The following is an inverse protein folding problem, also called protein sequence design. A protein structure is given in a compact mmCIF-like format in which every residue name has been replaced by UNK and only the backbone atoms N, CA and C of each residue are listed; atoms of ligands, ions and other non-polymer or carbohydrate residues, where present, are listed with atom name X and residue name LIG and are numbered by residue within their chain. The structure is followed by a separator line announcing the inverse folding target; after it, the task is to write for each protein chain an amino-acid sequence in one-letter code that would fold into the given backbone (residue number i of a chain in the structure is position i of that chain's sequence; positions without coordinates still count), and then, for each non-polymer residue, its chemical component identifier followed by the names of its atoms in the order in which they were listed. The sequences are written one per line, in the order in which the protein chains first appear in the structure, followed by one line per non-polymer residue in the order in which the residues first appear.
data_IF_623084384216
#
_entry.id   IF_623084384216
#
_cell.length_a   1.000
_cell.length_b   1.000
_cell.length_c   1.000
_cell.angle_alpha   90.00
_cell.angle_beta   90.00
_cell.angle_gamma   90.00
#
_symmetry.space_group_name_H-M   'P 1'
#
loop_
_entity.id
_entity.type
_entity.pdbx_description
1 polymer ?
#
# COMPACT_ATOMS: atom_id res chain seq x y z
N UNK A 1 11.77 64.83 -16.46
CA UNK A 1 12.79 63.78 -16.16
C UNK A 1 12.44 62.69 -15.03
N UNK A 2 11.23 61.37 -15.30
CA UNK A 2 11.23 60.81 -14.85
C UNK A 2 11.16 59.31 -15.11
N UNK A 3 11.79 58.19 -14.54
CA UNK A 3 12.05 56.82 -15.49
C UNK A 3 12.27 56.02 -14.37
N UNK A 4 11.06 55.36 -14.52
CA UNK A 4 11.39 53.64 -14.15
C UNK A 4 11.87 53.26 -12.97
N UNK A 5 10.68 52.89 -11.94
CA UNK A 5 11.51 51.97 -11.10
C UNK A 5 9.90 51.31 -10.63
N UNK A 6 9.13 50.47 -11.50
CA UNK A 6 7.67 49.60 -11.09
C UNK A 6 7.79 48.45 -11.33
N UNK A 7 8.53 47.52 -12.13
CA UNK A 7 8.62 46.41 -13.07
C UNK A 7 9.18 45.51 -12.33
N UNK A 8 9.23 45.59 -11.20
CA UNK A 8 10.60 44.68 -10.36
C UNK A 8 9.98 43.50 -9.66
N UNK A 9 8.60 43.64 -8.91
CA UNK A 9 7.56 43.16 -7.81
C UNK A 9 6.73 42.12 -8.50
N UNK A 10 7.03 41.65 -9.70
CA UNK A 10 5.75 40.83 -10.58
C UNK A 10 5.79 40.00 -10.96
N UNK A 11 7.37 39.15 -11.10
CA UNK A 11 8.19 38.10 -11.19
C UNK A 11 8.37 37.04 -9.95
N UNK A 12 8.59 37.64 -8.97
CA UNK A 12 8.60 36.65 -7.48
C UNK A 12 7.19 35.74 -7.29
N UNK A 13 6.21 35.51 -7.84
CA UNK A 13 5.38 35.08 -7.28
C UNK A 13 5.03 33.94 -8.20
N UNK A 14 5.28 32.85 -8.88
CA UNK A 14 5.22 32.36 -9.73
C UNK A 14 5.67 30.93 -9.44
N UNK A 15 6.81 31.22 -8.21
CA UNK A 15 7.84 29.85 -7.85
C UNK A 15 7.56 29.40 -6.75
N UNK A 16 6.32 29.61 -5.62
CA UNK A 16 5.46 29.05 -4.69
C UNK A 16 4.34 28.02 -4.47
N UNK A 17 4.42 27.14 -5.67
CA UNK A 17 3.27 26.70 -5.74
C UNK A 17 3.50 25.32 -6.59
N UNK A 18 4.52 24.31 -6.80
CA UNK A 18 4.48 23.78 -6.73
C UNK A 18 4.20 22.53 -5.44
N UNK A 19 3.06 22.02 -5.67
CA UNK A 19 1.95 21.17 -5.07
C UNK A 19 2.73 20.21 -5.35
N UNK A 20 2.86 19.29 -4.49
CA UNK A 20 3.45 17.96 -4.58
C UNK A 20 2.26 17.31 -4.87
N UNK A 21 2.17 17.35 -5.88
CA UNK A 21 0.67 16.21 -6.38
C UNK A 21 1.85 14.10 -6.00
N UNK A 22 1.26 14.62 -4.85
CA UNK A 22 1.31 12.67 -4.32
C UNK A 22 1.30 11.85 -5.85
N UNK A 23 2.10 11.19 -5.88
CA UNK A 23 2.08 10.22 -6.70
C UNK A 23 0.64 9.59 -6.76
N UNK A 24 -0.02 9.01 -7.68
CA UNK A 24 -1.12 8.07 -7.90
C UNK A 24 -0.42 6.79 -6.92
N UNK A 25 -1.18 6.44 -5.79
CA UNK A 25 -0.33 5.02 -5.25
C UNK A 25 -0.03 3.94 -5.83
N UNK A 26 0.95 3.25 -5.61
CA UNK A 26 1.42 2.32 -6.55
C UNK A 26 1.18 0.86 -5.62
N UNK A 27 0.03 0.07 -5.76
CA UNK A 27 -0.51 -1.09 -5.19
C UNK A 27 -1.40 -0.68 -4.24
N UNK A 28 -1.10 -0.60 -3.20
CA UNK A 28 -2.54 0.10 -2.05
C UNK A 28 -2.29 1.58 -1.43
N UNK A 29 -3.34 2.43 -0.80
CA UNK A 29 -3.26 3.15 -1.40
C UNK A 29 -2.78 4.53 0.08
N UNK A 30 -1.83 5.47 -0.75
CA UNK A 30 -1.01 6.31 0.31
C UNK A 30 -0.63 5.75 1.53
N UNK A 31 -1.59 5.61 3.06
CA UNK A 31 -0.84 5.13 4.07
C UNK A 31 -0.08 3.84 4.17
N UNK A 32 -1.28 2.98 3.26
CA UNK A 32 -0.57 1.48 2.65
C UNK A 32 0.37 0.87 1.57
N UNK A 33 0.48 2.24 0.97
CA UNK A 33 1.16 2.29 -0.22
C UNK A 33 2.38 0.97 0.35
N UNK A 34 2.40 -0.17 -0.49
CA UNK A 34 3.21 -1.33 -0.22
C UNK A 34 4.84 -1.36 -0.02
N UNK A 35 5.46 0.25 -0.53
CA UNK A 35 6.26 0.44 -0.60
C UNK A 35 6.68 1.00 1.45
N UNK A 36 6.16 1.45 1.80
CA UNK A 36 5.64 1.26 3.75
C UNK A 36 5.60 -0.15 4.76
N UNK A 37 5.31 -1.18 3.92
CA UNK A 37 5.15 -2.29 4.47
C UNK A 37 6.81 -2.85 4.64
N UNK A 38 6.81 -3.55 6.46
CA UNK A 38 7.60 -3.84 6.85
C UNK A 38 7.96 -5.71 5.89
N UNK A 39 9.00 -5.70 5.59
CA UNK A 39 9.45 -6.91 5.27
C UNK A 39 10.28 -7.78 5.92
N UNK A 40 9.69 -8.82 6.07
CA UNK A 40 10.18 -10.23 6.97
C UNK A 40 10.07 -11.50 6.28
N UNK A 41 11.37 -12.50 6.38
CA UNK A 41 11.54 -13.53 5.99
C UNK A 41 11.92 -14.13 6.91
N UNK A 42 11.64 -15.46 6.89
CA UNK A 42 12.26 -16.89 7.29
C UNK A 42 13.74 -16.86 6.28
N UNK A 43 14.20 -16.63 5.48
CA UNK A 43 14.74 -17.00 4.79
C UNK A 43 15.09 -16.02 3.38
N UNK A 44 15.86 -14.96 3.30
CA UNK A 44 15.87 -13.79 2.19
C UNK A 44 14.76 -12.77 2.03
N UNK A 45 15.11 -11.58 1.13
CA UNK A 45 13.79 -10.78 1.47
C UNK A 45 12.90 -11.46 0.61
N UNK A 46 11.56 -10.89 0.66
CA UNK A 46 10.14 -11.04 0.00
C UNK A 46 10.43 -10.36 -1.42
N UNK A 47 10.62 -11.25 -2.86
CA UNK A 47 10.51 -11.19 -3.93
C UNK A 47 8.60 -10.17 -4.25
N UNK A 48 8.91 -9.24 -4.29
CA UNK A 48 7.02 -8.53 -4.88
C UNK A 48 7.63 -8.29 -6.06
N UNK A 49 6.71 -9.21 -7.37
CA UNK A 49 7.22 -9.64 -8.72
C UNK A 49 5.96 -8.23 -9.44
N UNK A 50 4.87 -7.97 -9.24
CA UNK A 50 4.93 -6.46 -10.23
C UNK A 50 3.63 -5.40 -8.89
N UNK A 51 3.57 -4.08 -8.83
CA UNK A 51 2.83 -3.26 -8.35
C UNK A 51 2.47 -2.54 -9.36
N UNK A 52 0.32 -3.03 -9.74
CA UNK A 52 0.27 -1.98 -10.64
C UNK A 52 -0.48 -1.21 -9.73
N UNK A 53 -0.79 -0.10 -9.87
CA UNK A 53 -0.98 1.24 -9.27
C UNK A 53 -2.53 1.32 -9.90
N UNK A 54 -2.80 1.20 -11.24
CA UNK A 54 -4.08 1.37 -11.88
C UNK A 54 -4.87 0.47 -11.84
N UNK A 55 -4.52 -0.73 -10.93
CA UNK A 55 -5.33 -1.93 -10.81
C UNK A 55 -5.44 -1.96 -9.13
N UNK A 56 -4.70 -1.30 -8.42
CA UNK A 56 -4.61 -1.52 -6.44
C UNK A 56 -3.92 -3.06 -6.48
N UNK A 57 -2.97 -3.43 -7.37
CA UNK A 57 -2.55 -4.84 -7.59
C UNK A 57 -1.43 -5.06 -6.92
N UNK A 58 -1.40 -6.11 -5.52
CA UNK A 58 0.28 -6.58 -5.34
C UNK A 58 0.07 -8.20 -5.84
N UNK A 59 1.64 -8.49 -6.45
CA UNK A 59 1.62 -10.02 -6.58
C UNK A 59 3.09 -10.23 -5.67
N UNK A 60 2.92 -10.94 -4.92
CA UNK A 60 3.92 -11.97 -4.37
C UNK A 60 4.37 -13.26 -4.79
N UNK A 61 5.84 -13.35 -5.35
CA UNK A 61 5.80 -14.55 -5.20
C UNK A 61 6.94 -15.32 -4.02
N UNK A 62 5.87 -16.20 -4.08
CA UNK A 62 6.52 -17.28 -2.73
C UNK A 62 8.20 -17.52 -2.61
N UNK A 63 9.35 -18.19 -1.33
CA UNK A 63 10.48 -18.79 -1.50
C UNK A 63 10.84 -19.54 -2.22
N UNK A 64 11.85 -19.01 -3.25
CA UNK A 64 11.97 -20.37 -4.08
C UNK A 64 13.76 -20.19 -4.19
N UNK A 65 14.74 -20.51 -3.20
CA UNK A 65 15.87 -20.05 -2.78
C UNK A 65 16.77 -21.31 -2.30
N UNK A 66 16.79 -22.61 -1.77
CA UNK A 66 17.31 -22.97 -1.35
C UNK A 66 17.35 -24.76 -1.31
N UNK A 67 16.43 -25.40 -1.58
CA UNK A 67 15.96 -26.60 -1.76
C UNK A 67 16.69 -27.04 -0.40
N UNK A 68 16.10 -26.80 0.72
CA UNK A 68 16.87 -27.36 1.52
C UNK A 68 15.69 -27.87 2.41
N UNK A 69 14.21 -28.38 1.88
CA UNK A 69 12.85 -28.69 2.33
C UNK A 69 12.59 -28.63 3.59
N UNK A 70 12.97 -26.87 4.01
CA UNK A 70 12.65 -26.38 4.98
C UNK A 70 11.20 -25.60 4.80
N UNK A 71 10.37 -25.50 5.59
CA UNK A 71 9.50 -24.78 5.19
C UNK A 71 9.35 -22.79 5.27
N UNK A 72 9.37 -22.23 4.54
CA UNK A 72 9.49 -20.77 4.51
C UNK A 72 8.25 -19.63 4.05
N UNK A 73 8.21 -18.93 4.58
CA UNK A 73 7.43 -17.75 4.43
C UNK A 73 8.03 -16.24 4.11
N UNK A 74 7.60 -15.46 3.38
CA UNK A 74 7.95 -14.19 3.21
C UNK A 74 6.69 -13.52 3.73
N UNK A 75 6.68 -12.83 4.69
CA UNK A 75 5.66 -11.90 5.11
C UNK A 75 5.77 -10.61 4.59
N UNK A 76 4.73 -9.74 4.31
CA UNK A 76 5.05 -8.08 4.50
C UNK A 76 3.60 -7.85 5.58
N UNK A 77 4.11 -6.86 6.11
CA UNK A 77 3.27 -6.38 7.92
C UNK A 77 3.07 -4.78 7.34
N UNK A 78 2.34 -4.32 8.34
CA UNK A 78 1.45 -3.24 8.50
C UNK A 78 0.93 -2.77 9.47
N UNK A 79 1.00 -1.64 10.40
CA UNK A 79 0.07 -1.31 11.12
C UNK A 79 -0.86 -0.51 10.99
N UNK A 80 -2.20 -0.92 11.59
CA UNK A 80 -3.54 -0.29 11.45
C UNK A 80 -3.50 1.03 11.93
N UNK A 81 -3.67 2.11 11.43
CA UNK A 81 -3.62 3.22 11.38
C UNK A 81 -5.17 3.79 12.66
N UNK A 82 -6.27 3.03 12.02
CA UNK A 82 -7.76 3.19 12.44
C UNK A 82 -9.05 1.94 12.86
N UNK A 83 -9.33 2.10 14.08
CA UNK A 83 -10.11 0.67 14.45
C UNK A 83 -11.58 0.59 12.81
N UNK A 84 -11.36 -0.57 12.27
CA UNK A 84 -12.53 -0.56 11.21
C UNK A 84 -12.32 -2.04 10.64
N UNK A 85 -12.97 -2.13 9.37
CA UNK A 85 -12.60 -3.23 8.26
C UNK A 85 -11.71 -3.37 7.30
N UNK A 86 -10.76 -4.66 7.52
CA UNK A 86 -9.75 -4.38 6.35
C UNK A 86 -10.14 -5.93 5.37
N UNK A 87 -10.09 -5.80 3.98
CA UNK A 87 -10.97 -6.20 3.14
C UNK A 87 -9.79 -6.14 1.83
N UNK A 88 -9.86 -7.58 1.11
CA UNK A 88 -9.27 -7.43 -0.15
C UNK A 88 -9.85 -8.85 -0.97
N UNK A 89 -9.42 -8.93 -2.06
CA UNK A 89 -9.73 -9.91 -3.11
C UNK A 89 -8.24 -10.94 -3.22
N UNK A 90 -8.31 -11.73 -3.60
CA UNK A 90 -6.73 -12.77 -3.73
C UNK A 90 -7.06 -13.72 -4.87
N UNK A 91 -5.86 -14.01 -5.14
CA UNK A 91 -5.67 -15.24 -5.93
C UNK A 91 -4.28 -16.11 -6.30
N UNK A 92 -4.27 -17.15 -6.23
CA UNK A 92 -3.51 -17.59 -5.63
C UNK A 92 -2.88 -18.82 -7.16
N UNK A 93 -1.72 -18.86 -7.87
CA UNK A 93 -1.51 -19.73 -8.69
C UNK A 93 -0.77 -20.83 -8.46
N UNK A 94 -0.88 -21.79 -8.88
CA UNK A 94 -0.68 -22.82 -8.52
C UNK A 94 0.69 -24.07 -9.48
N UNK A 95 0.19 -23.53 -10.99
CA UNK A 95 0.71 -23.78 -11.86
C UNK A 95 1.94 -24.24 -12.06
N UNK A 96 3.04 -23.81 -11.03
CA UNK A 96 4.26 -23.53 -11.05
C UNK A 96 4.56 -24.13 -9.64
N UNK A 97 4.39 -24.21 -8.86
CA UNK A 97 4.74 -24.72 -7.86
C UNK A 97 3.62 -26.01 -6.89
N UNK A 98 2.91 -26.95 -6.93
CA UNK A 98 1.83 -27.55 -6.83
C UNK A 98 1.80 -28.61 -6.24
N UNK A 99 3.02 -28.27 -4.23
CA UNK A 99 2.46 -29.19 -3.54
C UNK A 99 2.55 -29.01 -2.17
N UNK A 100 3.52 -27.29 -2.36
CA UNK A 100 3.65 -27.00 -1.29
C UNK A 100 3.77 -25.56 -0.81
N UNK A 101 3.00 -24.86 -1.47
CA UNK A 101 2.94 -23.36 -1.84
C UNK A 101 1.61 -22.67 -1.18
N UNK A 102 1.14 -21.35 -0.65
CA UNK A 102 0.13 -21.48 0.28
C UNK A 102 0.36 -19.73 -0.03
N UNK A 103 -0.83 -19.17 0.33
CA UNK A 103 -1.07 -17.51 0.51
C UNK A 103 -1.83 -17.54 2.13
N UNK A 104 -1.46 -16.64 2.87
CA UNK A 104 -1.32 -16.62 4.29
C UNK A 104 -1.87 -15.38 4.58
N UNK A 105 -2.43 -14.76 5.47
CA UNK A 105 -2.90 -13.61 5.86
C UNK A 105 -2.82 -13.74 7.40
N UNK A 106 -2.31 -12.79 8.27
CA UNK A 106 -2.54 -12.46 9.70
C UNK A 106 -2.72 -10.90 10.09
N UNK A 107 -3.12 -11.11 11.39
CA UNK A 107 -3.73 -10.66 12.62
C UNK A 107 -3.11 -10.83 13.37
N UNK A 108 -2.17 -9.81 14.05
CA UNK A 108 -1.51 -9.81 15.30
C UNK A 108 -0.86 -11.26 16.02
N UNK A 109 -0.51 -11.96 14.38
CA UNK A 109 0.10 -13.08 14.14
C UNK A 109 -0.71 -14.08 13.96
N UNK A 110 -2.24 -13.83 14.31
CA UNK A 110 -3.15 -14.73 14.21
C UNK A 110 -3.34 -15.41 12.60
N UNK A 111 -2.97 -16.58 12.19
CA UNK A 111 -2.75 -16.90 11.05
C UNK A 111 -4.56 -16.81 10.25
N UNK A 112 -4.64 -16.21 9.36
CA UNK A 112 -5.88 -16.97 8.60
C UNK A 112 -5.46 -17.76 6.98
N UNK A 113 -5.62 -18.55 6.60
CA UNK A 113 -5.05 -19.35 5.95
C UNK A 113 -6.14 -19.47 4.53
N UNK A 114 -5.98 -18.71 3.28
CA UNK A 114 -6.50 -18.24 2.29
C UNK A 114 -6.21 -19.49 1.01
N UNK A 115 -4.71 -19.95 1.19
CA UNK A 115 -4.63 -21.17 -0.14
C UNK A 115 -4.46 -22.48 0.52
N UNK A 116 -5.38 -22.94 1.66
CA UNK A 116 -4.62 -24.32 2.37
C UNK A 116 -2.92 -24.37 2.63
N UNK A 117 -2.05 -23.45 2.43
CA UNK A 117 -0.53 -24.28 2.80
C UNK A 117 0.02 -22.98 3.22
N UNK A 118 0.62 -23.77 4.70
CA UNK A 118 1.48 -22.78 6.01
C UNK A 118 2.22 -23.71 6.69
N UNK A 119 2.66 -23.32 7.60
CA UNK A 119 3.63 -24.34 8.25
C UNK A 119 3.09 -25.50 9.14
N UNK A 120 1.66 -25.53 9.32
CA UNK A 120 1.35 -26.53 10.44
C UNK A 120 0.28 -27.54 9.13
N UNK A 121 0.23 -27.42 7.98
CA UNK A 121 -0.21 -28.00 6.58
C UNK A 121 1.07 -27.41 5.42
N UNK A 122 2.00 -28.29 5.51
CA UNK A 122 3.16 -27.76 4.58
C UNK A 122 2.91 -28.75 3.09
N UNK A 123 2.60 -29.65 3.16
CA UNK A 123 1.91 -30.40 1.94
C UNK A 123 0.11 -30.50 1.78
N UNK A 124 -0.35 -29.16 0.43
CA UNK A 124 -1.48 -29.12 -0.07
C UNK A 124 -1.11 -29.37 -1.57
N UNK A 125 -2.63 -30.18 -1.47
CA UNK A 125 -2.68 -30.58 -3.10
C UNK A 125 -3.71 -29.78 -3.81
N UNK A 126 -4.11 -28.62 -3.49
CA UNK A 126 -5.29 -28.26 -3.66
C UNK A 126 -5.57 -27.01 -5.24
N UNK A 127 -4.59 -27.44 -6.16
CA UNK A 127 -5.07 -26.40 -7.02
C UNK A 127 -5.12 -24.78 -7.46
N UNK A 128 -5.46 -24.07 -7.64
CA UNK A 128 -5.94 -22.67 -8.15
C UNK A 128 -6.53 -22.47 -7.20
N UNK A 129 -6.44 -20.94 -6.55
CA UNK A 129 -7.59 -20.72 -5.95
C UNK A 129 -8.12 -19.52 -5.95
N UNK A 130 -9.15 -18.54 -5.49
CA UNK A 130 -9.18 -17.19 -5.05
C UNK A 130 -10.42 -17.19 -4.41
N UNK A 131 -10.16 -15.99 -3.76
CA UNK A 131 -11.46 -15.74 -2.94
C UNK A 131 -11.45 -13.91 -2.82
N UNK A 132 -12.21 -13.80 -1.39
CA UNK A 132 -12.37 -12.46 -1.31
C UNK A 132 -12.09 -12.74 0.64
N UNK A 133 -11.23 -11.52 1.18
CA UNK A 133 -11.68 -11.77 3.09
C UNK A 133 -12.09 -10.04 3.34
N UNK A 134 -12.56 -10.10 4.52
CA UNK A 134 -13.10 -9.10 5.33
C UNK A 134 -12.91 -9.59 6.76
N UNK A 135 -12.42 -8.38 7.34
CA UNK A 135 -12.40 -8.83 9.12
C UNK A 135 -12.79 -7.18 9.31
N UNK A 136 -12.96 -7.08 10.49
CA UNK A 136 -13.04 -6.23 11.71
C UNK A 136 -11.31 -6.45 12.55
N UNK A 137 -10.62 -4.68 12.32
CA UNK A 137 -9.23 -4.82 13.18
C UNK A 137 -9.74 -3.23 13.60
N UNK A 138 -8.83 -3.36 15.13
CA UNK A 138 -8.57 -2.67 15.76
C UNK A 138 -6.84 -1.48 15.31
N UNK A 139 -6.91 0.10 15.79
CA UNK A 139 -6.21 0.44 15.53
C UNK A 139 -4.60 -0.03 16.37
N UNK A 140 -3.68 -0.20 15.62
CA UNK A 140 -2.38 -0.59 16.26
C UNK A 140 -2.65 -2.01 15.88
N UNK A 141 -3.16 -2.66 15.32
CA UNK A 141 -3.03 -4.24 14.64
C UNK A 141 -2.35 -4.19 13.66
N UNK A 142 -1.07 -5.36 13.84
CA UNK A 142 -0.36 -5.77 12.73
C UNK A 142 -1.11 -6.48 11.92
N UNK A 143 -1.64 -6.24 10.40
CA UNK A 143 -1.68 -6.89 9.43
C UNK A 143 -0.98 -7.40 8.63
N UNK A 144 -0.78 -8.79 8.05
CA UNK A 144 0.51 -9.21 7.46
C UNK A 144 -0.17 -10.06 6.24
N UNK A 145 0.45 -10.30 4.81
CA UNK A 145 0.32 -11.18 3.81
C UNK A 145 1.36 -12.05 3.74
N UNK A 146 1.34 -13.33 3.81
CA UNK A 146 2.52 -14.14 3.95
C UNK A 146 2.08 -15.12 2.71
N UNK A 147 3.56 -15.02 2.15
CA UNK A 147 3.58 -16.28 1.03
C UNK A 147 4.55 -17.61 1.34
N UNK A 148 3.90 -18.24 1.36
CA UNK A 148 4.38 -19.92 2.23
C UNK A 148 4.83 -20.61 0.97
N UNK A 149 5.78 -20.79 1.13
CA UNK A 149 6.61 -22.52 0.63
C UNK A 149 7.30 -23.57 1.69
N UNK A 150 6.50 -24.94 1.28
CA UNK A 150 7.27 -25.67 2.15
C UNK A 150 8.87 -26.83 2.01
N UNK A 151 8.94 -26.53 0.69
CA UNK A 151 9.98 -26.86 0.33
C UNK A 151 11.27 -25.98 -0.71
N UNK A 152 10.75 -24.75 -1.28
CA UNK A 152 11.59 -23.81 -1.31
C UNK A 152 12.28 -24.16 -2.90
N UNK A 153 11.06 -24.99 -3.81
CA UNK A 153 12.03 -25.47 -4.90
C UNK A 153 10.99 -25.08 -6.03
N UNK A 154 11.44 -25.35 -6.85
CA UNK A 154 11.04 -25.95 -8.45
C UNK A 154 10.14 -25.14 -9.01
N UNK A 155 10.51 -23.68 -9.13
CA UNK A 155 9.87 -21.95 -9.43
C UNK A 155 9.04 -21.44 -8.25
N UNK A 156 8.78 -20.63 -7.83
CA UNK A 156 7.81 -19.60 -6.99
C UNK A 156 6.10 -19.54 -7.85
N UNK A 157 5.62 -20.05 -6.37
CA UNK A 157 3.97 -19.40 -7.27
C UNK A 157 3.96 -18.31 -6.53
N UNK A 158 2.69 -18.16 -7.29
CA UNK A 158 2.20 -16.26 -7.54
C UNK A 158 1.11 -16.02 -6.72
N UNK A 159 1.21 -14.89 -5.84
CA UNK A 159 0.05 -14.13 -4.60
C UNK A 159 -0.24 -13.39 -5.45
N UNK A 160 -1.36 -12.74 -6.05
CA UNK A 160 -2.39 -11.71 -6.24
C UNK A 160 -3.37 -11.06 -5.59
N UNK A 161 -2.84 -10.02 -4.76
CA UNK A 161 -3.85 -9.38 -4.02
C UNK A 161 -4.22 -8.28 -4.68
N UNK A 162 -6.03 -7.64 -4.68
CA UNK A 162 -6.17 -6.28 -5.29
C UNK A 162 -7.23 -6.59 -4.41
N UNK A 163 -7.73 -4.95 -4.79
CA UNK A 163 -8.67 -4.53 -3.92
C UNK A 163 -8.83 -4.31 -2.64
N UNK A 164 -7.87 -4.20 -2.71
CA UNK A 164 -7.16 -3.74 -0.82
C UNK A 164 -8.20 -2.90 -0.21
N UNK A 165 -8.63 -2.88 0.82
CA UNK A 165 -9.07 -1.42 1.82
C UNK A 165 -8.88 -1.86 2.79
N UNK A 166 -8.61 -0.74 3.65
CA UNK A 166 -8.33 -0.75 4.86
C UNK A 166 -8.44 0.74 5.73
N UNK A 167 -8.89 0.52 7.08
CA UNK A 167 -9.20 2.00 7.60
C UNK A 167 -7.63 3.07 7.46
N UNK A 168 -8.04 4.01 6.99
CA UNK A 168 -7.24 5.59 7.59
C UNK A 168 -7.47 6.21 8.25
N UNK A 169 -6.16 6.66 8.80
CA UNK A 169 -6.59 7.74 9.65
C UNK A 169 -7.38 8.93 8.66
N UNK A 170 -8.38 9.80 8.85
CA UNK A 170 -8.54 10.74 8.42
C UNK A 170 -7.34 11.77 8.41
N UNK A 171 -6.56 12.18 7.36
CA UNK A 171 -5.28 12.58 7.33
C UNK A 171 -6.37 14.10 7.38
N UNK A 172 -6.25 15.31 8.28
CA UNK A 172 -6.88 16.23 8.32
C UNK A 172 -6.48 16.99 7.27
N UNK A 173 -7.71 17.84 6.70
CA UNK A 173 -7.23 18.27 5.22
C UNK A 173 -6.27 19.08 5.35
N UNK A 174 -5.30 19.45 4.59
CA UNK A 174 -3.94 20.40 4.83
C UNK A 174 -4.32 21.65 5.11
N UNK A 175 -4.16 22.03 6.16
CA UNK A 175 -3.91 24.08 6.29
C UNK A 175 -4.25 24.77 5.53
N UNK A 176 -3.32 24.33 3.89
CA UNK A 176 -3.11 24.80 2.65
C UNK A 176 -4.52 25.18 1.95
N UNK A 177 -5.88 24.42 2.35
CA UNK A 177 -6.97 24.75 1.82
C UNK A 177 -7.74 25.79 2.70
N UNK A 178 -7.45 25.92 3.71
CA UNK A 178 -7.72 27.32 5.34
C UNK A 178 -7.09 28.61 4.40
N UNK A 179 -5.52 28.23 4.36
CA UNK A 179 -4.85 29.51 4.22
C UNK A 179 -5.27 29.90 2.70
N UNK A 180 -5.39 28.87 1.77
CA UNK A 180 -6.03 29.16 0.48
C UNK A 180 -7.47 30.13 0.12
N UNK A 181 -8.31 29.40 1.30
CA UNK A 181 -9.37 30.25 1.07
C UNK A 181 -9.23 31.72 1.79
N UNK A 182 -8.22 31.59 3.24
CA UNK A 182 -7.97 32.94 3.60
C UNK A 182 -7.58 33.70 3.05
N UNK A 183 -6.76 33.30 2.02
CA UNK A 183 -5.69 34.00 0.91
C UNK A 183 -6.60 34.94 -0.11
N UNK A 184 -7.47 34.54 -0.32
CA UNK A 184 -8.54 34.67 -1.50
C UNK A 184 -9.70 35.61 -0.98
N UNK A 185 -10.02 35.09 0.45
CA UNK A 185 -10.82 36.32 1.01
C UNK A 185 -10.08 37.58 1.31
N UNK A 186 -8.79 37.54 2.10
CA UNK A 186 -7.75 38.79 1.78
C UNK A 186 -7.78 39.75 0.79
N UNK A 187 -7.30 38.60 -0.73
CA UNK A 187 -7.64 39.59 -2.09
C UNK A 187 -8.12 40.68 -1.94
N UNK A 188 -9.57 39.46 -1.46
CA UNK A 188 -11.25 40.00 -1.96
C UNK A 188 -11.32 41.40 -1.50
N UNK A 189 -10.79 41.19 0.13
CA UNK A 189 -11.31 42.73 1.10
C UNK A 189 -10.48 43.65 0.81
N UNK A 190 -9.16 43.53 -0.07
CA UNK A 190 -8.32 44.67 -0.77
C UNK A 190 -8.88 45.43 -1.61
N UNK A 191 -9.58 44.42 -2.80
CA UNK A 191 -9.80 44.88 -4.04
C UNK A 191 -10.60 46.02 -3.95
N UNK A 192 -11.92 45.72 -2.71
CA UNK A 192 -12.73 46.90 -2.26
C UNK A 192 -12.31 48.04 -1.73
N UNK A 193 -11.42 48.44 -0.97
CA UNK A 193 -11.05 49.04 -0.86
C UNK A 193 -10.79 50.39 -1.79
N UNK A 194 -10.49 49.73 -3.03
CA UNK A 194 -9.73 50.64 -4.14
C UNK A 194 -11.00 51.46 -4.88
N UNK A 195 -12.18 50.58 -4.78
CA UNK A 195 -13.14 51.54 -5.38
C UNK A 195 -13.59 52.61 -4.96
N UNK A 196 -13.31 53.21 -3.48
CA UNK A 196 -14.03 53.91 -2.78
C UNK A 196 -13.23 55.12 -2.82
N UNK A 197 -11.73 55.60 -3.27
CA UNK A 197 -11.09 56.69 -3.21
C UNK A 197 -10.64 57.23 -4.62
#
# INVERSE_FOLDING_TARGET
MRRTIFSAFFALFTALFASTAFASPVGFNNFYDYSTWAKTSTFGDPVVSSVDATKQTLTIMEPDFTWNWQSQEYRLSHSVATAGTVSFDWSFNWDIDACCSGLNFYINDTLYNLANGYFGNPYNFEGNKSGSFSMAVSAGDIIAFGAFSADGCCQAATNTIWNFNAPTASVPEPASIALLGLGLAGISLTRRRRKNS
#
